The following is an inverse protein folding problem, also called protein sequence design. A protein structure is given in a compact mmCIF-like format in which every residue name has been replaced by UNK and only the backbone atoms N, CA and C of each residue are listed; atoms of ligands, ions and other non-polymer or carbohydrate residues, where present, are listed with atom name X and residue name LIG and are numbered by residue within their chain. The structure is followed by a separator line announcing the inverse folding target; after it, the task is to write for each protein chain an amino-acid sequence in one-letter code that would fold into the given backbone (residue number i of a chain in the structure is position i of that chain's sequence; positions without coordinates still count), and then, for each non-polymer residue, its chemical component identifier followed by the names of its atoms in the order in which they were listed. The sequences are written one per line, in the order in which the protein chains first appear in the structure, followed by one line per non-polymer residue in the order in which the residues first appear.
data_IF_324054309679
#
_entry.id   IF_324054309679
#
_cell.length_a   1.000
_cell.length_b   1.000
_cell.length_c   1.000
_cell.angle_alpha   90.00
_cell.angle_beta   90.00
_cell.angle_gamma   90.00
#
_symmetry.space_group_name_H-M   'P 1'
#
loop_
_entity.id
_entity.type
_entity.pdbx_description
1 polymer ?
#
# COMPACT_ATOMS: atom_id res chain seq x y z
N UNK A 1 11.06 -6.76 -16.25
CA UNK A 1 9.35 -5.92 -16.53
C UNK A 1 9.70 -4.56 -16.18
N UNK A 2 9.36 -3.79 -16.44
CA UNK A 2 8.78 -2.05 -15.99
C UNK A 2 8.14 -1.92 -15.03
N UNK A 3 8.31 -0.63 -14.58
CA UNK A 3 6.80 -0.51 -13.48
C UNK A 3 7.27 0.76 -12.74
N UNK A 4 6.41 1.44 -12.37
CA UNK A 4 6.45 2.80 -11.94
C UNK A 4 6.23 2.36 -10.22
N UNK A 5 6.98 3.52 -9.84
CA UNK A 5 6.68 3.83 -8.16
C UNK A 5 6.25 4.93 -7.75
N UNK A 6 4.88 4.94 -6.92
CA UNK A 6 3.81 6.16 -6.56
C UNK A 6 3.66 6.09 -5.35
N UNK A 7 4.23 7.45 -5.28
CA UNK A 7 4.39 7.89 -3.63
C UNK A 7 3.14 9.29 -3.52
N UNK A 8 2.02 8.85 -3.23
CA UNK A 8 0.76 9.77 -2.50
C UNK A 8 1.51 10.49 -1.51
N UNK A 9 1.88 11.56 -1.06
CA UNK A 9 2.26 12.61 -0.12
C UNK A 9 1.36 13.95 0.31
N UNK A 10 1.28 14.42 1.16
CA UNK A 10 0.56 15.07 1.40
C UNK A 10 1.27 15.86 2.67
N UNK A 11 1.50 17.37 2.58
CA UNK A 11 2.76 18.48 3.33
C UNK A 11 3.41 17.55 4.40
N UNK A 12 4.32 16.91 3.82
CA UNK A 12 4.95 15.73 4.22
C UNK A 12 6.74 16.02 3.40
N UNK A 13 6.76 16.75 2.96
CA UNK A 13 8.23 17.29 2.32
C UNK A 13 9.43 16.76 3.08
N UNK A 14 9.73 17.37 4.31
CA UNK A 14 10.95 16.87 5.01
C UNK A 14 10.32 15.50 5.57
N UNK A 15 9.55 14.74 6.06
CA UNK A 15 9.20 13.81 6.51
C UNK A 15 9.61 12.11 5.38
N UNK A 16 9.09 12.68 3.72
CA UNK A 16 9.58 11.53 2.62
C UNK A 16 10.65 11.63 2.39
N UNK A 17 11.95 12.81 2.51
CA UNK A 17 13.02 13.00 2.52
C UNK A 17 13.90 12.16 3.29
N UNK A 18 13.68 12.71 4.72
CA UNK A 18 14.31 12.02 6.25
C UNK A 18 13.59 10.36 5.87
N UNK A 19 12.80 9.74 5.83
CA UNK A 19 12.09 8.05 5.55
C UNK A 19 12.59 7.78 4.42
N UNK A 20 11.39 8.20 3.64
CA UNK A 20 11.48 7.09 2.66
C UNK A 20 11.94 7.13 0.96
N UNK A 21 12.95 8.57 0.97
CA UNK A 21 14.00 8.99 0.64
C UNK A 21 15.42 8.58 0.56
N UNK A 22 15.24 8.45 2.54
CA UNK A 22 16.81 8.20 2.64
C UNK A 22 16.95 6.49 2.52
N UNK A 23 16.00 5.89 2.75
CA UNK A 23 15.57 4.29 2.58
C UNK A 23 16.45 3.86 0.58
N UNK A 24 15.17 4.32 -0.29
CA UNK A 24 15.26 4.42 -1.26
C UNK A 24 16.82 4.63 -1.97
N UNK A 25 17.42 5.74 -1.28
CA UNK A 25 18.90 6.12 -2.25
C UNK A 25 19.44 5.15 -1.55
N UNK A 26 19.39 4.08 -0.60
CA UNK A 26 20.23 3.02 -0.65
C UNK A 26 20.08 1.92 -0.98
N UNK A 27 19.10 1.42 -2.11
CA UNK A 27 18.65 0.47 -3.01
C UNK A 27 19.08 0.88 -4.08
N UNK A 28 18.76 -0.74 -4.58
CA UNK A 28 19.01 0.01 -6.58
C UNK A 28 17.89 0.29 -7.10
N UNK A 29 16.46 1.33 -6.94
CA UNK A 29 15.89 1.83 -7.36
C UNK A 29 16.36 3.22 -8.74
N UNK A 30 16.16 2.92 -9.85
CA UNK A 30 16.04 3.80 -10.82
C UNK A 30 15.01 5.45 -10.62
N UNK A 31 15.48 6.30 -9.97
CA UNK A 31 14.38 7.87 -9.77
C UNK A 31 13.54 7.96 -10.63
N UNK A 32 14.45 7.96 -11.96
CA UNK A 32 12.97 8.24 -13.38
C UNK A 32 11.77 7.71 -12.86
N UNK A 33 12.00 6.50 -12.75
CA UNK A 33 10.61 5.98 -12.26
C UNK A 33 9.49 6.17 -11.10
N UNK A 34 10.12 7.15 -10.10
CA UNK A 34 9.76 7.62 -8.95
C UNK A 34 8.24 8.65 -9.27
N UNK A 35 7.07 8.76 -8.70
CA UNK A 35 6.10 10.12 -8.99
C UNK A 35 5.98 10.04 -7.80
N UNK A 36 5.98 11.02 -7.31
CA UNK A 36 5.36 11.89 -5.97
C UNK A 36 3.91 12.26 -6.56
N UNK A 37 3.05 11.80 -6.11
CA UNK A 37 1.77 12.64 -6.23
C UNK A 37 0.84 13.44 -4.84
N UNK A 38 1.09 14.50 -5.14
CA UNK A 38 0.77 15.93 -4.14
C UNK A 38 -0.32 16.20 -4.19
N UNK A 39 -0.92 16.42 -3.03
CA UNK A 39 -2.60 16.70 -2.97
C UNK A 39 -2.94 18.31 -3.19
N UNK A 40 -1.99 19.09 -2.95
CA UNK A 40 -1.89 20.67 -3.47
C UNK A 40 -0.89 21.13 -4.00
N UNK A 41 -0.95 21.98 -5.35
CA UNK A 41 -0.19 22.46 -5.60
C UNK A 41 1.08 23.85 -5.21
N UNK A 42 0.13 23.66 -3.76
CA UNK A 42 1.10 24.64 -3.24
C UNK A 42 2.35 24.13 -2.53
N UNK A 43 2.16 23.35 -2.46
CA UNK A 43 3.08 22.04 -1.74
C UNK A 43 4.41 21.85 -2.75
N UNK A 44 4.12 21.65 -3.53
CA UNK A 44 5.46 21.56 -4.68
C UNK A 44 6.65 21.87 -4.78
N UNK A 45 6.66 22.88 -4.68
CA UNK A 45 8.07 24.24 -4.49
C UNK A 45 8.80 23.70 -3.44
N UNK A 46 8.22 23.09 -1.98
CA UNK A 46 8.92 22.62 -0.71
C UNK A 46 9.15 21.35 -1.30
N UNK A 47 8.30 20.65 -1.93
CA UNK A 47 8.89 19.46 -2.33
C UNK A 47 9.65 19.23 -3.39
N UNK A 48 9.72 20.04 -4.67
CA UNK A 48 11.54 20.34 -5.30
C UNK A 48 12.04 20.67 -4.67
N UNK A 49 12.16 21.37 -3.65
CA UNK A 49 13.31 22.08 -3.28
C UNK A 49 13.92 20.85 -2.16
N UNK A 50 13.44 20.03 -1.36
CA UNK A 50 13.78 18.58 -0.15
C UNK A 50 14.20 17.96 -1.40
N UNK A 51 13.79 17.86 -2.81
CA UNK A 51 14.18 16.84 -3.05
C UNK A 51 15.23 16.92 -4.49
N UNK A 52 15.17 17.99 -5.08
CA UNK A 52 16.09 18.40 -5.64
C UNK A 52 17.04 17.85 -6.06
N UNK A 53 17.88 16.85 -6.05
CA UNK A 53 19.12 15.78 -5.68
C UNK A 53 18.43 14.40 -6.63
N UNK A 54 17.17 14.94 -6.86
CA UNK A 54 16.52 12.75 -7.57
C UNK A 54 15.92 13.14 -8.50
N UNK A 55 16.11 12.57 -9.40
CA UNK A 55 15.98 12.98 -11.23
C UNK A 55 14.10 12.01 -10.65
N UNK A 56 13.27 12.75 -10.28
CA UNK A 56 11.41 12.41 -9.90
C UNK A 56 10.75 13.01 -10.64
N UNK A 57 9.05 12.83 -10.84
CA UNK A 57 8.42 13.42 -11.40
C UNK A 57 7.19 14.01 -10.09
N UNK A 58 6.85 15.11 -10.49
CA UNK A 58 5.65 15.38 -9.35
C UNK A 58 4.23 15.87 -9.80
N UNK A 59 3.53 15.41 -9.39
CA UNK A 59 1.84 15.06 -10.04
C UNK A 59 1.60 16.07 -9.07
N UNK A 60 0.70 16.90 -9.68
CA UNK A 60 -0.43 17.75 -8.30
C UNK A 60 -1.52 17.20 -9.10
N UNK A 61 -2.49 16.44 -7.70
CA UNK A 61 -3.86 15.96 -8.26
C UNK A 61 -4.55 16.91 -7.60
N UNK A 62 -4.81 18.04 -6.62
CA UNK A 62 -5.75 18.69 -6.16
C UNK A 62 -6.56 17.82 -5.45
N UNK A 63 -6.28 16.51 -4.78
CA UNK A 63 -7.22 15.62 -4.13
C UNK A 63 -6.75 15.40 -2.40
N UNK A 64 -7.24 15.98 -1.96
CA UNK A 64 -7.05 16.01 -0.56
C UNK A 64 -7.36 14.66 0.53
N UNK A 65 -7.98 13.61 0.32
CA UNK A 65 -8.33 12.54 0.65
C UNK A 65 -7.58 11.59 0.31
N UNK A 66 -6.30 10.83 0.70
CA UNK A 66 -5.99 9.20 0.24
C UNK A 66 -6.27 8.41 -0.87
N UNK A 67 -7.77 8.06 -0.44
CA UNK A 67 -8.79 7.23 -1.36
C UNK A 67 -9.03 7.89 -2.25
N UNK A 68 -9.24 9.32 -2.81
CA UNK A 68 -9.34 9.93 -4.16
C UNK A 68 -7.73 10.10 -4.78
N UNK A 69 -6.56 10.38 -3.83
CA UNK A 69 -5.55 10.26 -4.45
C UNK A 69 -5.36 9.25 -5.20
N UNK A 70 -5.29 7.69 -4.19
CA UNK A 70 -4.97 6.46 -5.08
C UNK A 70 -5.80 6.11 -6.20
N UNK A 71 -7.07 6.57 -5.95
CA UNK A 71 -8.13 6.40 -7.35
C UNK A 71 -7.93 7.38 -8.58
N UNK A 72 -6.96 8.78 -8.43
CA UNK A 72 -6.24 9.67 -8.96
C UNK A 72 -5.00 8.78 -9.65
N UNK A 73 -4.33 7.98 -8.48
CA UNK A 73 -2.99 6.96 -9.60
C UNK A 73 -3.02 6.32 -10.50
N UNK A 74 -4.67 5.42 -10.34
CA UNK A 74 -4.82 4.55 -11.32
C UNK A 74 -5.07 5.24 -12.64
N UNK A 75 -6.08 6.42 -12.78
CA UNK A 75 -6.58 7.26 -13.67
C UNK A 75 -4.91 8.09 -14.83
N UNK A 76 -4.29 7.88 -13.69
CA UNK A 76 -2.85 8.97 -14.10
C UNK A 76 -2.28 7.92 -15.31
N UNK A 77 -2.06 6.32 -14.73
CA UNK A 77 -0.76 5.92 -15.47
C UNK A 77 -1.72 4.88 -16.45
N UNK A 78 -1.28 4.31 -17.25
CA UNK A 78 -1.91 3.71 -18.68
C UNK A 78 -2.29 2.16 -17.69
N UNK A 79 -3.12 1.77 -18.46
CA UNK A 79 -3.75 0.59 -18.32
C UNK A 79 -2.89 -0.59 -18.82
N UNK A 80 -2.57 -1.22 -17.75
CA UNK A 80 -2.10 -2.33 -18.08
C UNK A 80 -0.15 -2.21 -17.24
N UNK A 81 -0.21 -1.20 -16.97
CA UNK A 81 1.00 -0.94 -16.55
C UNK A 81 1.04 -1.45 -14.71
N UNK A 82 2.66 -1.47 -14.53
CA UNK A 82 2.81 -2.24 -13.16
C UNK A 82 2.98 -1.35 -12.11
N UNK A 83 2.50 -1.04 -11.30
CA UNK A 83 2.49 0.15 -10.62
C UNK A 83 3.18 -0.31 -8.96
N UNK A 84 3.78 0.05 -8.56
CA UNK A 84 4.33 -0.15 -6.75
C UNK A 84 4.19 1.32 -5.67
N UNK A 85 2.90 1.19 -4.81
CA UNK A 85 2.90 2.22 -4.41
C UNK A 85 3.39 2.09 -2.90
N UNK A 86 3.75 3.02 -2.49
CA UNK A 86 5.38 3.56 -1.23
C UNK A 86 4.61 4.44 -0.62
N UNK A 87 4.33 4.41 0.99
CA UNK A 87 3.93 5.78 1.55
C UNK A 87 5.11 6.65 1.88
N UNK A 88 4.92 7.85 1.84
CA UNK A 88 6.02 8.95 2.19
C UNK A 88 6.54 8.95 3.71
N UNK A 89 6.30 7.55 4.40
CA UNK A 89 6.98 7.53 5.96
C UNK A 89 7.55 6.11 5.97
N UNK A 90 8.04 5.51 4.70
CA UNK A 90 8.64 4.26 5.11
C UNK A 90 10.10 4.71 5.56
N UNK A 91 10.44 4.10 7.09
CA UNK A 91 11.96 4.08 7.34
C UNK A 91 12.76 2.99 6.63
N UNK A 92 12.43 1.32 5.91
CA UNK A 92 13.16 0.88 5.46
C UNK A 92 12.00 -0.70 5.50
N UNK A 93 12.08 -1.12 4.61
CA UNK A 93 11.61 -2.78 3.97
C UNK A 93 12.29 -3.61 4.52
N UNK A 94 12.14 -4.58 5.36
CA UNK A 94 13.00 -6.08 6.22
C UNK A 94 12.37 -6.97 5.74
N UNK A 95 13.42 -8.05 5.61
CA UNK A 95 13.36 -9.27 4.92
C UNK A 95 13.78 -9.72 6.58
N UNK A 96 13.04 -11.32 6.27
CA UNK A 96 13.36 -12.55 7.34
C UNK A 96 14.71 -12.86 7.33
N UNK A 97 15.30 -12.97 8.36
CA UNK A 97 16.72 -13.53 8.25
C UNK A 97 16.22 -15.23 8.77
N UNK A 98 16.00 -15.25 10.31
CA UNK A 98 15.21 -16.33 11.34
C UNK A 98 14.05 -15.19 12.35
N UNK A 99 13.76 -16.13 13.23
CA UNK A 99 12.60 -15.86 13.98
C UNK A 99 12.74 -14.75 14.87
N UNK A 100 14.65 -14.61 15.07
CA UNK A 100 15.04 -13.17 15.46
C UNK A 100 15.18 -12.41 15.10
N UNK A 101 15.27 -12.00 13.81
CA UNK A 101 16.25 -11.14 13.19
C UNK A 101 15.48 -10.98 11.77
N UNK A 102 15.32 -9.43 11.23
CA UNK A 102 15.53 -9.41 9.72
C UNK A 102 16.72 -8.01 9.14
N UNK A 103 16.70 -8.00 7.72
CA UNK A 103 18.08 -7.18 7.64
C UNK A 103 17.18 -6.28 6.99
N UNK A 104 17.81 -5.11 6.33
CA UNK A 104 17.22 -4.24 5.63
C UNK A 104 17.15 -4.74 3.68
N UNK A 105 16.17 -4.61 3.00
CA UNK A 105 16.24 -5.04 1.68
C UNK A 105 16.19 -4.03 0.66
N UNK A 106 17.54 -4.15 0.22
CA UNK A 106 18.54 -3.16 -0.60
C UNK A 106 18.07 -3.38 -1.98
N UNK A 107 18.05 -5.07 -2.08
CA UNK A 107 17.68 -5.20 -3.52
C UNK A 107 16.08 -5.15 -4.09
N UNK A 108 15.79 -3.53 -3.87
CA UNK A 108 14.38 -3.47 -3.85
C UNK A 108 13.78 -3.42 -5.04
N UNK A 109 14.80 -3.05 -6.39
CA UNK A 109 14.34 -3.44 -7.89
C UNK A 109 14.03 -4.68 -8.32
N UNK A 110 14.91 -5.93 -7.61
CA UNK A 110 15.12 -7.18 -8.27
C UNK A 110 13.85 -7.70 -7.06
N UNK A 111 13.40 -7.30 -5.69
CA UNK A 111 12.40 -7.68 -5.28
C UNK A 111 10.62 -7.47 -5.63
N UNK A 112 10.80 -6.77 -6.44
CA UNK A 112 9.58 -5.35 -6.91
C UNK A 112 9.12 -6.72 -8.28
N UNK A 113 10.33 -6.45 -9.14
CA UNK A 113 10.43 -7.27 -10.20
C UNK A 113 9.87 -8.41 -9.93
N UNK A 114 10.38 -9.49 -9.53
CA UNK A 114 10.36 -10.95 -8.51
C UNK A 114 8.24 -10.68 -8.47
N UNK A 115 8.09 -10.11 -7.60
CA UNK A 115 6.98 -9.52 -7.12
C UNK A 115 5.94 -9.60 -7.76
N UNK A 116 5.86 -8.54 -8.71
CA UNK A 116 5.06 -8.78 -10.19
C UNK A 116 4.98 -10.00 -10.85
N UNK A 117 6.17 -10.48 -11.27
CA UNK A 117 6.10 -12.06 -11.76
C UNK A 117 5.37 -12.72 -11.54
N UNK A 118 5.89 -13.40 -10.19
CA UNK A 118 4.92 -14.15 -8.74
C UNK A 118 3.67 -13.90 -8.98
N UNK A 119 3.15 -13.00 -8.88
CA UNK A 119 1.69 -12.51 -8.34
C UNK A 119 1.01 -12.68 -10.11
N UNK A 120 1.42 -12.35 -11.29
CA UNK A 120 1.07 -12.54 -12.64
C UNK A 120 0.61 -13.91 -12.69
N UNK A 121 1.87 -14.79 -12.65
CA UNK A 121 2.14 -15.84 -12.79
C UNK A 121 0.56 -16.79 -11.40
N UNK A 122 0.45 -16.35 -10.67
CA UNK A 122 -0.31 -16.86 -9.57
C UNK A 122 -2.35 -16.21 -9.95
N UNK A 123 -1.74 -15.58 -10.96
CA UNK A 123 -3.07 -14.21 -11.99
C UNK A 123 -3.75 -13.72 -10.62
N UNK A 124 -3.00 -13.16 -9.62
CA UNK A 124 -3.30 -11.93 -8.58
C UNK A 124 -2.85 -11.03 -9.58
N UNK A 125 -3.40 -9.62 -9.22
CA UNK A 125 -3.24 -8.06 -10.27
C UNK A 125 -2.56 -7.28 -8.87
N UNK A 126 -2.61 -8.10 -7.72
CA UNK A 126 -2.40 -7.49 -6.52
C UNK A 126 -1.50 -8.23 -5.36
N UNK A 127 0.02 -7.45 -5.34
CA UNK A 127 0.29 -8.26 -4.39
C UNK A 127 1.16 -7.06 -3.29
N UNK A 128 1.11 -7.51 -1.73
CA UNK A 128 1.97 -6.88 -0.91
C UNK A 128 2.84 -7.70 0.27
N UNK A 129 2.60 -7.18 1.32
CA UNK A 129 3.78 -7.56 2.06
C UNK A 129 3.17 -8.02 3.22
N UNK A 130 3.87 -8.41 4.27
CA UNK A 130 3.28 -8.58 5.53
C UNK A 130 3.08 -7.39 6.68
N UNK A 131 1.66 -7.21 6.99
CA UNK A 131 1.88 -5.41 7.98
C UNK A 131 2.72 -5.61 9.22
N UNK A 132 2.96 -6.29 9.86
CA UNK A 132 3.73 -6.60 10.94
C UNK A 132 4.76 -6.93 10.69
N UNK A 133 5.99 -6.10 11.43
CA UNK A 133 7.62 -6.08 11.54
C UNK A 133 7.57 -6.68 12.91
N UNK A 134 7.48 -8.05 12.99
CA UNK A 134 8.17 -8.95 14.09
C UNK A 134 8.59 -10.14 13.66
N UNK A 135 9.94 -10.64 13.70
CA UNK A 135 10.52 -11.78 12.87
C UNK A 135 9.52 -13.12 13.09
N UNK A 136 9.06 -13.11 14.63
CA UNK A 136 8.77 -14.00 14.75
C UNK A 136 7.20 -14.71 14.18
N UNK A 137 6.50 -13.28 13.90
CA UNK A 137 5.20 -13.59 12.87
C UNK A 137 5.66 -13.55 11.20
N UNK A 138 6.54 -13.05 10.83
CA UNK A 138 7.15 -13.61 9.62
C UNK A 138 7.51 -14.58 8.85
N UNK A 139 6.96 -15.28 7.77
CA UNK A 139 6.84 -16.65 7.41
C UNK A 139 7.98 -16.71 5.99
N UNK A 140 8.47 -17.53 6.25
CA UNK A 140 9.64 -17.67 4.38
C UNK A 140 8.52 -18.35 3.42
N UNK A 141 7.63 -17.80 3.43
CA UNK A 141 6.42 -18.36 2.26
C UNK A 141 6.03 -16.83 1.60
N UNK A 142 5.10 -17.08 0.38
CA UNK A 142 4.20 -16.60 -0.44
C UNK A 142 2.60 -17.08 -0.10
N UNK A 143 1.43 -16.78 0.26
CA UNK A 143 0.38 -16.44 0.07
C UNK A 143 -0.18 -16.27 -0.87
N UNK A 144 -1.62 -16.72 -1.71
CA UNK A 144 -2.17 -16.13 -2.45
C UNK A 144 -4.00 -16.45 -1.77
N UNK A 145 -4.19 -16.52 -0.69
CA UNK A 145 -5.78 -16.67 -0.25
C UNK A 145 -5.90 -15.12 -0.01
N UNK A 146 -7.22 -14.98 0.67
CA UNK A 146 -7.51 -13.40 0.98
C UNK A 146 -6.42 -13.13 2.37
N UNK A 147 -5.62 -12.29 1.89
CA UNK A 147 -4.80 -11.28 3.10
C UNK A 147 -5.23 -9.89 3.08
N UNK A 148 -4.89 -9.45 4.14
CA UNK A 148 -4.87 -7.81 4.44
C UNK A 148 -3.57 -7.61 3.27
N UNK A 149 -3.39 -6.54 2.70
CA UNK A 149 -2.21 -5.81 2.01
C UNK A 149 -2.15 -4.12 2.06
N UNK A 150 -1.44 -4.13 3.36
CA UNK A 150 -1.30 -2.82 3.79
C UNK A 150 -0.77 -2.12 2.33
N UNK A 151 -1.29 -0.73 2.80
CA UNK A 151 -1.07 0.26 2.01
C UNK A 151 0.10 1.15 2.11
N UNK A 152 0.66 0.68 2.63
CA UNK A 152 2.33 1.07 2.91
C UNK A 152 3.06 1.04 1.79
N UNK A 153 3.18 -0.58 1.44
CA UNK A 153 3.53 -0.69 0.50
C UNK A 153 3.29 -2.61 -0.23
N UNK A 154 2.87 -2.10 -1.79
CA UNK A 154 2.40 -2.66 -2.18
C UNK A 154 2.54 -2.76 -3.54
N UNK A 155 1.60 -3.54 -4.46
CA UNK A 155 1.86 -3.19 -6.31
C UNK A 155 1.05 -4.26 -6.83
N UNK A 156 0.47 -3.48 -7.97
CA UNK A 156 -0.98 -3.79 -8.84
C UNK A 156 -0.57 -3.91 -10.43
N UNK A 157 -1.29 -4.52 -10.75
CA UNK A 157 -1.60 -4.15 -12.68
C UNK A 157 -2.24 -3.58 -12.82
N UNK A 158 -2.51 -1.97 -13.17
CA UNK A 158 -3.23 -1.17 -13.72
C UNK A 158 -4.27 -1.58 -14.31
N UNK A 159 -5.16 -2.59 -13.90
CA UNK A 159 -6.32 -2.58 -14.91
C UNK A 159 -7.48 -1.76 -15.61
N UNK A 160 -7.69 -0.83 -14.62
CA UNK A 160 -8.65 0.36 -14.45
C UNK A 160 -10.03 -0.43 -14.81
N UNK A 161 -10.16 -1.64 -13.76
CA UNK A 161 -11.01 -2.10 -13.98
C UNK A 161 -11.78 -1.50 -11.97
N UNK A 162 -12.92 -2.13 -11.70
CA UNK A 162 -13.86 -2.09 -10.79
C UNK A 162 -12.68 -2.19 -9.14
N UNK A 163 -12.05 -3.36 -9.49
CA UNK A 163 -11.18 -3.57 -8.17
C UNK A 163 -9.66 -2.81 -8.13
N UNK A 164 -9.31 -1.74 -9.27
CA UNK A 164 -8.58 -0.98 -8.94
C UNK A 164 -8.71 0.22 -8.38
N UNK A 165 -10.41 0.65 -7.81
CA UNK A 165 -10.34 1.53 -7.10
C UNK A 165 -11.21 1.56 -6.16
N UNK A 166 -10.91 2.50 -5.04
CA UNK A 166 -11.60 2.17 -3.44
C UNK A 166 -12.68 3.52 -3.42
N UNK A 167 -13.66 3.52 -2.62
CA UNK A 167 -14.61 4.31 -2.23
C UNK A 167 -13.84 5.31 -1.75
N UNK A 168 -14.68 6.30 -2.73
CA UNK A 168 -14.59 7.84 -2.35
C UNK A 168 -14.93 8.86 -1.61
N UNK A 169 -15.82 7.86 -1.05
CA UNK A 169 -16.44 8.95 0.12
C UNK A 169 -15.40 9.08 1.60
N UNK A 170 -15.20 10.34 1.45
CA UNK A 170 -14.00 10.27 2.78
C UNK A 170 -14.12 10.56 4.15
N UNK A 171 -15.57 9.95 4.26
CA UNK A 171 -15.65 9.14 5.67
C UNK A 171 -14.88 7.67 6.15
N UNK A 172 -15.24 7.09 4.87
CA UNK A 172 -14.31 5.60 4.94
C UNK A 172 -12.99 5.58 4.07
N UNK A 173 -12.39 4.86 5.41
CA UNK A 173 -11.15 4.74 5.35
C UNK A 173 -10.86 3.19 5.71
N UNK A 174 -10.23 2.47 5.63
CA UNK A 174 -9.58 1.18 5.59
C UNK A 174 -9.32 0.95 4.29
N UNK A 175 -9.30 1.62 3.26
CA UNK A 175 -9.40 1.61 1.67
C UNK A 175 -8.16 0.42 1.18
N UNK A 176 -7.53 0.27 2.36
CA UNK A 176 -6.06 -1.18 1.99
C UNK A 176 -7.42 -2.59 2.71
N UNK A 177 -8.31 -2.64 3.42
CA UNK A 177 -9.48 -3.72 3.42
C UNK A 177 -10.29 -4.36 2.14
N UNK A 178 -10.41 -2.71 1.45
CA UNK A 178 -11.46 -2.50 0.39
C UNK A 178 -10.46 -3.11 -0.81
N UNK A 179 -9.61 -2.33 -1.05
CA UNK A 179 -8.47 -3.10 -2.18
C UNK A 179 -8.50 -4.56 -1.66
N UNK A 180 -7.83 -5.15 -0.89
CA UNK A 180 -7.79 -6.51 -0.85
C UNK A 180 -8.95 -7.43 -1.29
N UNK A 181 -9.87 -6.80 -0.46
CA UNK A 181 -11.25 -7.82 -0.95
C UNK A 181 -11.57 -7.81 -2.27
N UNK A 182 -11.80 -6.81 -2.80
CA UNK A 182 -12.06 -6.18 -4.52
C UNK A 182 -11.26 -7.21 -5.37
N UNK A 183 -9.98 -7.02 -5.23
CA UNK A 183 -8.77 -8.00 -5.76
C UNK A 183 -8.79 -9.79 -5.44
N UNK A 184 -9.03 -9.76 -4.69
CA UNK A 184 -9.63 -11.30 -4.15
C UNK A 184 -10.59 -11.88 -4.73
N UNK A 185 -11.91 -10.82 -5.00
CA UNK A 185 -12.95 -11.60 -5.41
C UNK A 185 -13.17 -11.43 -6.90
N UNK A 186 -12.03 -10.59 -7.61
CA UNK A 186 -12.20 -10.62 -8.43
C UNK A 186 -11.04 -11.91 -9.43
N UNK A 187 -10.02 -11.59 -8.42
CA UNK A 187 -8.51 -12.68 -9.36
C UNK A 187 -9.06 -14.35 -8.43
N UNK A 188 -9.55 -14.04 -7.52
CA UNK A 188 -9.50 -15.27 -6.46
C UNK A 188 -8.55 -15.12 -5.58
N UNK A 189 -7.71 -14.41 -5.64
CA UNK A 189 -6.25 -14.62 -4.91
C UNK A 189 -5.71 -13.33 -4.79
N UNK A 190 -5.17 -12.72 -3.37
CA UNK A 190 -4.26 -11.71 -3.36
C UNK A 190 -2.62 -12.00 -3.30
N UNK A 191 -1.81 -11.81 -3.24
CA UNK A 191 -0.47 -12.68 -3.67
C UNK A 191 0.23 -11.67 -2.23
N UNK A 192 0.66 -12.26 -0.88
CA UNK A 192 1.21 -11.45 -0.08
C UNK A 192 2.92 -12.62 0.22
N UNK A 193 4.02 -11.26 0.53
CA UNK A 193 5.05 -12.04 1.15
C UNK A 193 5.10 -11.90 2.09
N UNK A 194 4.84 -13.11 2.60
CA UNK A 194 5.07 -12.69 4.25
C UNK A 194 6.20 -12.80 5.16
N UNK A 195 7.13 -13.05 4.41
CA UNK A 195 8.80 -12.79 4.73
C UNK A 195 9.15 -11.44 4.55
N UNK A 196 8.57 -10.37 4.12
CA UNK A 196 8.80 -8.75 4.24
C UNK A 196 8.17 -7.94 4.25
N UNK A 197 8.59 -6.75 5.68
CA UNK A 197 7.56 -5.88 6.00
C UNK A 197 8.08 -5.02 6.24
N UNK A 198 6.95 -3.93 6.20
CA UNK A 198 7.74 -2.63 6.41
C UNK A 198 8.28 -2.29 7.34
N UNK A 199 9.33 -1.07 7.91
CA UNK A 199 9.67 -0.32 9.49
C UNK A 199 9.08 0.78 9.09
N UNK A 200 8.03 1.08 9.55
CA UNK A 200 7.22 2.44 9.50
C UNK A 200 6.59 2.93 10.98
N UNK A 201 6.63 4.17 11.44
CA UNK A 201 5.68 4.29 12.89
C UNK A 201 3.77 4.19 12.54
N UNK A 202 2.98 3.29 12.87
CA UNK A 202 1.90 3.63 12.63
C UNK A 202 1.34 4.59 13.48
N UNK A 203 0.57 5.34 13.18
CA UNK A 203 -0.62 6.15 13.92
C UNK A 203 0.16 7.16 14.53
N UNK A 204 1.11 7.29 14.51
CA UNK A 204 2.09 7.92 15.06
C UNK A 204 2.83 9.40 14.54
N UNK A 205 2.60 9.57 13.23
CA UNK A 205 3.52 10.71 12.23
C UNK A 205 2.53 12.08 12.06
N UNK A 206 2.72 13.25 12.28
CA UNK A 206 1.82 14.27 11.60
C UNK A 206 1.70 14.44 10.51
N UNK A 207 0.40 14.92 10.09
CA UNK A 207 0.30 15.46 8.72
C UNK A 207 -0.96 13.80 8.33
N UNK A 208 -0.70 13.82 6.93
CA UNK A 208 -1.70 13.15 6.17
C UNK A 208 -3.22 12.77 6.74
N UNK A 209 -3.16 11.43 7.09
CA UNK A 209 -4.72 11.22 7.58
C UNK A 209 -4.74 11.26 9.20
N UNK A 210 -3.75 11.53 9.62
CA UNK A 210 -3.59 11.90 11.48
C UNK A 210 -4.24 12.97 11.70
N UNK A 211 -4.82 14.03 10.73
CA UNK A 211 -4.92 15.20 10.65
C UNK A 211 -6.85 15.32 10.85
N UNK A 212 -7.49 13.85 10.54
CA UNK A 212 -8.73 13.93 10.69
C UNK A 212 -9.15 12.73 11.02
N UNK A 213 -8.33 12.00 11.67
CA UNK A 213 -8.43 11.05 12.09
C UNK A 213 -9.03 10.32 13.79
N UNK A 214 -10.24 9.94 13.50
CA UNK A 214 -10.65 9.85 14.87
C UNK A 214 -11.37 8.52 15.36
N UNK A 215 -11.96 8.33 16.49
CA UNK A 215 -12.35 6.63 16.66
C UNK A 215 -13.82 6.54 15.87
N UNK A 216 -14.54 8.17 15.56
CA UNK A 216 -15.87 7.75 15.34
C UNK A 216 -15.80 7.50 13.58
N UNK A 217 -14.63 8.20 12.68
CA UNK A 217 -14.37 7.80 11.94
C UNK A 217 -14.01 6.41 11.24
N UNK A 218 -12.73 6.32 12.07
CA UNK A 218 -12.97 4.40 11.97
C UNK A 218 -14.34 3.48 12.24
N UNK A 219 -15.09 3.97 12.87
CA UNK A 219 -15.68 3.03 13.43
C UNK A 219 -16.87 3.40 12.28
N UNK A 220 -16.78 4.15 11.39
CA UNK A 220 -17.95 4.56 9.93
C UNK A 220 -16.96 3.66 9.11
N UNK A 221 -16.03 3.63 8.96
CA UNK A 221 -15.05 2.54 8.10
C UNK A 221 -15.14 1.59 8.36
N UNK A 222 -15.71 1.17 9.61
CA UNK A 222 -15.49 -0.20 9.66
C UNK A 222 -16.96 -0.92 9.33
N UNK A 223 -17.92 -0.30 9.71
CA UNK A 223 -19.80 -0.71 9.60
C UNK A 223 -19.74 -0.76 8.23
N UNK A 224 -19.46 0.36 7.51
CA UNK A 224 -18.84 0.67 5.90
C UNK A 224 -18.42 -0.79 5.26
N UNK A 225 -17.75 -1.43 5.85
CA UNK A 225 -16.81 -2.71 5.41
C UNK A 225 -17.55 -3.65 5.18
N UNK A 226 -18.34 -4.06 6.84
CA UNK A 226 -18.75 -5.07 7.32
C UNK A 226 -20.13 -5.00 6.37
N UNK A 227 -21.06 -4.10 6.39
CA UNK A 227 -21.95 -3.65 5.08
C UNK A 227 -22.14 -4.12 3.85
N UNK A 228 -21.04 -3.58 3.18
CA UNK A 228 -20.91 -3.57 1.93
C UNK A 228 -20.21 -5.42 1.57
N UNK A 229 -19.05 -5.86 2.14
CA UNK A 229 -18.40 -6.95 2.36
C UNK A 229 -18.75 -7.92 2.81
N UNK A 230 -19.85 -8.39 3.83
CA UNK A 230 -19.98 -9.11 4.75
C UNK A 230 -19.72 -10.79 4.82
N UNK A 231 -19.42 -10.84 3.36
CA UNK A 231 -19.04 -12.01 3.77
C UNK A 231 -17.31 -12.20 3.27
N UNK A 232 -16.80 -11.67 3.63
CA UNK A 232 -15.41 -11.30 3.50
C UNK A 232 -14.67 -10.43 4.93
N UNK A 233 -15.80 -10.04 5.90
CA UNK A 233 -15.16 -9.47 6.85
C UNK A 233 -15.91 -9.80 7.79
N UNK A 234 -15.64 -9.35 8.80
CA UNK A 234 -15.75 -9.50 10.66
C UNK A 234 -15.63 -8.46 11.30
N UNK A 235 -16.23 -7.55 12.42
CA UNK A 235 -15.65 -6.84 13.69
C UNK A 235 -14.41 -7.78 14.29
N UNK A 236 -13.24 -6.92 14.35
CA UNK A 236 -12.15 -8.05 15.26
C UNK A 236 -12.21 -7.14 16.55
N UNK A 237 -12.74 -8.63 17.16
CA UNK A 237 -12.94 -8.14 18.85
C UNK A 237 -11.87 -8.89 19.48
N UNK A 238 -10.62 -9.69 18.82
CA UNK A 238 -9.99 -10.15 19.74
C UNK A 238 -8.71 -9.31 20.37
N UNK A 239 -8.50 -8.04 19.18
CA UNK A 239 -7.59 -7.01 19.64
C UNK A 239 -7.88 -5.90 20.16
N UNK A 240 -7.52 -5.46 21.35
CA UNK A 240 -7.72 -4.14 22.33
C UNK A 240 -6.60 -3.19 21.73
N UNK A 241 -6.83 -2.36 20.53
CA UNK A 241 -6.42 -1.29 19.72
C UNK A 241 -7.13 -0.05 20.13
N UNK A 242 -6.21 1.35 20.03
CA UNK A 242 -7.10 2.24 20.26
C UNK A 242 -8.38 2.78 18.81
N UNK A 243 -8.19 2.12 17.59
CA UNK A 243 -9.27 1.84 16.53
C UNK A 243 -10.10 0.69 16.32
N UNK A 244 -11.19 0.93 16.44
CA UNK A 244 -11.89 -0.44 15.85
C UNK A 244 -11.37 -1.23 14.73
N UNK A 245 -10.86 -2.30 14.66
CA UNK A 245 -10.56 -2.78 13.34
C UNK A 245 -11.59 -4.17 12.97
N UNK A 246 -11.18 -4.56 11.68
CA UNK A 246 -11.75 -5.45 11.04
C UNK A 246 -11.21 -7.06 11.04
N UNK A 247 -11.70 -8.01 10.24
CA UNK A 247 -10.69 -9.26 10.29
C UNK A 247 -10.96 -9.86 8.94
N UNK A 248 -10.52 -9.97 7.85
CA UNK A 248 -10.69 -10.83 6.91
C UNK A 248 -10.88 -12.11 7.00
N UNK A 249 -12.15 -12.81 6.23
CA UNK A 249 -12.13 -14.27 6.26
C UNK A 249 -12.14 -14.56 5.06
N UNK A 250 -11.24 -15.14 4.85
CA UNK A 250 -11.15 -15.94 3.66
C UNK A 250 -11.62 -17.43 3.21
N UNK A 251 -13.31 -17.06 2.86
CA UNK A 251 -13.92 -17.90 1.87
C UNK A 251 -13.31 -18.98 0.89
N UNK A 252 -12.64 -19.91 0.71
CA UNK A 252 -12.06 -20.12 -0.44
C UNK A 252 -13.17 -19.89 -1.49
N UNK A 253 -12.93 -18.76 -2.52
CA UNK A 253 -13.84 -18.76 -4.26
C UNK A 253 -12.97 -19.74 -5.02
N UNK A 254 -14.04 -20.72 -5.62
CA UNK A 254 -12.87 -21.88 -6.37
C UNK A 254 -12.84 -21.10 -7.89
N UNK A 255 -11.18 -20.99 -8.27
CA UNK A 255 -10.91 -19.67 -9.26
C UNK A 255 -11.39 -20.06 -9.81
N UNK A 256 -12.37 -19.34 -11.04
CA UNK A 256 -12.89 -19.88 -12.15
C UNK A 256 -11.49 -19.97 -13.46
N UNK A 257 -11.02 -21.04 -13.58
CA UNK A 257 -10.23 -21.43 -15.29
C UNK A 257 -11.03 -20.24 -15.71
N UNK A 258 -10.07 -19.69 -16.47
CA UNK A 258 -9.88 -19.11 -17.45
C UNK A 258 -9.58 -19.67 -18.81
#
# INVERSE_FOLDING_TARGET
MQYKIAIPSIARAETIYKKTFNYLSKTNIDFKNVYIFLSDGNEENDYKKTLNKYPINFIVTEKKHVNTQRNYICDYFDKDEYICGIDDDIDSLQTKINDKKTVELIDLDGFIKNAFEISQNSKCDLWGVNPVLNPFFLKHNVSFNLKYIVACFYGWKNTQEEKSYVSTNPEYGKEDYERSIKYYKQDGGVTRFNYVAPKTKYYSEDGGIQTYRTVEYEEKAVKWLLQTFPAFCKRNTAKKTKYPEVRLIDRRIKRKLK
#
